data_IF_345078288858
#
_entry.id   IF_345078288858
#
_cell.length_a   1.000
_cell.length_b   1.000
_cell.length_c   1.000
_cell.angle_alpha   90.00
_cell.angle_beta   90.00
_cell.angle_gamma   90.00
#
_symmetry.space_group_name_H-M   'P 1'
#
loop_
_entity.id
_entity.type
_entity.pdbx_description
1 polymer ?
#
# COMPACT_ATOMS: atom_id res chain seq x y z
N UNK A 1 6.81 -4.73 33.20
CA UNK A 1 7.48 -5.56 34.33
C UNK A 1 8.76 -6.09 33.79
N UNK A 2 10.01 -5.98 34.29
CA UNK A 2 11.17 -6.54 34.01
C UNK A 2 10.96 -7.83 33.42
N UNK A 3 10.35 -9.14 33.95
CA UNK A 3 10.44 -10.47 33.86
C UNK A 3 9.02 -10.38 32.82
N UNK A 4 9.04 -9.67 31.99
CA UNK A 4 7.83 -10.06 30.87
C UNK A 4 6.31 -10.92 31.65
N UNK A 5 6.31 -10.37 32.72
CA UNK A 5 5.15 -11.50 33.47
C UNK A 5 3.69 -10.28 33.75
N UNK A 6 2.74 -11.03 33.30
CA UNK A 6 1.34 -10.59 33.42
C UNK A 6 1.55 -10.44 34.85
N UNK A 7 0.83 -9.74 35.98
CA UNK A 7 0.62 -9.74 37.20
C UNK A 7 -0.60 -9.57 37.47
N UNK A 8 -1.99 -9.88 37.40
CA UNK A 8 -3.14 -8.94 36.97
C UNK A 8 -3.49 -9.04 38.58
N UNK A 9 -3.05 -9.28 39.66
CA UNK A 9 -3.58 -8.76 41.43
C UNK A 9 -2.86 -7.99 41.36
N UNK A 10 -2.19 -7.25 40.60
CA UNK A 10 -1.45 -6.21 41.83
C UNK A 10 -2.41 -4.60 40.96
N UNK A 11 -2.24 -3.57 41.38
CA UNK A 11 -2.63 -2.60 41.11
C UNK A 11 -1.79 -2.16 40.28
N UNK A 12 -2.20 -1.52 38.98
CA UNK A 12 -1.64 -0.62 37.82
C UNK A 12 -1.35 0.94 38.56
N UNK A 13 -0.45 1.30 38.70
CA UNK A 13 -0.31 2.76 38.85
C UNK A 13 -0.69 3.29 37.57
N UNK A 14 -1.28 5.02 37.76
CA UNK A 14 -1.45 5.98 36.70
C UNK A 14 -0.46 6.24 35.54
N UNK A 15 0.88 5.95 36.26
CA UNK A 15 1.49 6.11 35.09
C UNK A 15 1.96 5.14 34.29
N UNK A 16 2.14 4.10 34.98
CA UNK A 16 1.98 2.49 33.97
C UNK A 16 0.69 2.45 33.24
N UNK A 17 -0.37 3.03 33.66
CA UNK A 17 -1.76 2.85 32.66
C UNK A 17 -1.50 3.73 31.56
N UNK A 18 -0.64 5.18 32.07
CA UNK A 18 -0.93 6.21 31.11
C UNK A 18 0.08 5.89 29.87
N UNK A 19 1.48 5.06 30.18
CA UNK A 19 2.12 4.35 29.28
C UNK A 19 1.78 2.94 28.73
N UNK A 20 0.80 2.35 29.20
CA UNK A 20 0.26 1.26 28.28
C UNK A 20 -0.71 1.78 27.17
N UNK A 21 -1.29 2.90 28.06
CA UNK A 21 -2.52 3.11 26.97
C UNK A 21 -1.70 4.50 25.41
N UNK A 22 -0.64 4.67 25.83
CA UNK A 22 0.23 5.94 24.58
C UNK A 22 0.72 4.41 23.62
N UNK A 23 1.53 3.23 24.51
CA UNK A 23 1.84 2.18 23.27
C UNK A 23 0.72 1.75 22.42
N UNK A 24 -0.63 1.48 23.30
CA UNK A 24 -1.63 1.53 22.35
C UNK A 24 -2.09 1.82 21.85
N UNK A 25 -2.17 3.36 21.72
CA UNK A 25 -2.57 4.38 20.66
C UNK A 25 -1.38 4.37 19.53
N UNK A 26 -0.22 4.12 20.11
CA UNK A 26 1.19 4.07 18.77
C UNK A 26 1.10 2.82 17.77
N UNK A 27 0.64 1.32 18.44
CA UNK A 27 0.49 0.04 18.21
C UNK A 27 -0.80 0.10 16.92
N UNK A 28 -1.46 0.73 17.38
CA UNK A 28 -2.92 0.90 16.69
C UNK A 28 -2.45 1.56 15.57
N UNK A 29 -1.60 2.60 15.47
CA UNK A 29 -1.83 3.96 14.44
C UNK A 29 -2.85 5.05 14.63
N UNK A 30 -3.04 4.92 15.77
CA UNK A 30 -4.44 5.85 15.87
C UNK A 30 -4.20 7.60 15.72
N UNK A 31 -3.05 7.17 16.34
CA UNK A 31 -2.32 8.81 16.26
C UNK A 31 -1.84 8.88 14.79
N UNK A 32 -1.44 8.23 13.70
CA UNK A 32 -0.63 8.09 12.66
C UNK A 32 -1.43 9.84 11.53
N UNK A 33 -0.25 10.68 11.59
CA UNK A 33 -0.10 11.36 10.62
C UNK A 33 -0.17 10.78 8.97
N UNK A 34 -1.25 12.20 8.14
CA UNK A 34 -0.35 11.63 6.92
C UNK A 34 0.72 12.52 6.53
N UNK A 35 1.33 11.63 5.41
CA UNK A 35 2.93 12.02 4.93
C UNK A 35 3.10 12.20 3.35
N UNK A 36 3.41 13.38 3.01
CA UNK A 36 3.66 14.03 1.98
C UNK A 36 4.65 13.67 1.19
N UNK A 37 5.38 12.88 -0.22
CA UNK A 37 6.38 12.92 -0.54
C UNK A 37 6.97 13.39 -2.08
N UNK A 38 7.27 14.25 -1.61
CA UNK A 38 7.97 15.69 -2.68
C UNK A 38 8.89 14.95 -3.82
N UNK A 39 9.91 14.24 -3.20
CA UNK A 39 11.24 13.38 -3.99
C UNK A 39 11.36 12.08 -3.49
N UNK A 40 11.79 11.37 -4.57
CA UNK A 40 12.29 9.94 -4.78
C UNK A 40 13.00 9.94 -3.34
N UNK A 41 12.87 8.23 -3.07
CA UNK A 41 13.69 7.72 -1.90
C UNK A 41 12.97 7.09 -0.97
N UNK A 42 13.89 6.38 0.39
CA UNK A 42 12.99 5.53 1.24
C UNK A 42 12.63 5.80 2.14
N UNK A 43 11.51 5.32 2.22
CA UNK A 43 10.63 5.73 3.60
C UNK A 43 10.79 4.45 4.35
N UNK A 44 10.98 4.94 5.81
CA UNK A 44 11.44 3.28 6.60
C UNK A 44 10.54 3.23 7.79
N UNK A 45 10.04 2.21 8.24
CA UNK A 45 10.01 2.13 10.03
C UNK A 45 9.07 3.27 10.44
N UNK A 46 8.01 3.46 9.61
CA UNK A 46 6.60 3.97 9.67
C UNK A 46 5.41 3.76 9.90
N UNK A 47 4.43 4.17 10.50
CA UNK A 47 2.80 4.36 10.65
C UNK A 47 2.52 5.24 10.16
N UNK A 48 1.54 5.49 9.19
CA UNK A 48 1.27 6.78 8.57
C UNK A 48 -0.33 6.61 8.19
N UNK A 49 -1.05 7.61 8.19
CA UNK A 49 -2.41 7.83 7.63
C UNK A 49 -2.74 7.47 6.46
N UNK A 50 -2.26 8.31 6.13
CA UNK A 50 -2.57 8.45 4.66
C UNK A 50 -1.04 9.26 3.99
N UNK A 51 -0.42 8.69 2.51
CA UNK A 51 0.58 8.86 1.78
C UNK A 51 0.29 9.43 0.64
N UNK A 52 1.09 10.45 -0.12
CA UNK A 52 0.34 11.02 -0.94
C UNK A 52 2.23 11.41 -1.68
N UNK A 53 2.08 10.99 -2.77
CA UNK A 53 3.59 10.85 -3.86
C UNK A 53 2.34 11.73 -4.83
N UNK A 54 3.47 13.24 -4.55
CA UNK A 54 3.23 14.43 -5.31
C UNK A 54 3.63 13.95 -6.76
N UNK A 55 2.93 14.53 -7.74
CA UNK A 55 3.46 14.95 -8.82
C UNK A 55 4.72 15.10 -9.65
N UNK A 56 5.38 15.90 -8.67
CA UNK A 56 6.60 16.39 -9.24
C UNK A 56 8.08 15.14 -8.78
N UNK A 57 7.30 14.16 -8.21
CA UNK A 57 8.32 13.15 -7.34
C UNK A 57 8.78 12.06 -8.78
N UNK A 58 10.08 12.17 -8.89
CA UNK A 58 10.58 11.47 -10.03
C UNK A 58 11.86 10.17 -9.76
N UNK A 59 11.24 9.02 -10.18
CA UNK A 59 12.26 8.12 -10.05
C UNK A 59 11.79 6.74 -9.40
N UNK A 60 12.29 6.44 -8.19
CA UNK A 60 11.45 5.65 -7.41
C UNK A 60 11.15 6.14 -5.85
N UNK A 61 10.26 5.59 -5.28
CA UNK A 61 9.79 5.50 -4.12
C UNK A 61 10.12 3.80 -3.42
N UNK A 62 10.91 3.92 -1.95
CA UNK A 62 10.47 2.83 -1.38
C UNK A 62 9.95 2.98 0.02
N UNK A 63 8.78 2.19 -0.19
CA UNK A 63 8.56 1.70 1.47
C UNK A 63 9.11 0.49 2.29
N UNK A 64 9.79 0.53 3.18
CA UNK A 64 10.41 -0.55 4.08
C UNK A 64 9.63 -0.65 5.03
N UNK A 65 8.92 -1.73 5.86
CA UNK A 65 8.54 -1.84 6.79
C UNK A 65 7.90 -0.42 7.64
N UNK A 66 6.72 -0.07 6.30
CA UNK A 66 6.10 1.11 6.36
C UNK A 66 4.77 0.42 6.64
N UNK A 67 3.45 1.13 7.18
CA UNK A 67 2.16 1.21 7.63
C UNK A 67 1.55 1.93 7.05
N UNK A 68 0.55 1.43 6.62
CA UNK A 68 -0.06 3.13 5.78
C UNK A 68 -1.78 2.25 6.43
N UNK A 69 -2.71 3.45 7.20
CA UNK A 69 -3.84 2.78 7.99
C UNK A 69 -4.77 3.31 6.91
N UNK A 70 -4.93 4.16 5.78
CA UNK A 70 -5.58 4.72 4.99
C UNK A 70 -5.26 4.64 3.62
N UNK A 71 -4.84 5.71 3.18
CA UNK A 71 -4.99 5.60 1.78
C UNK A 71 -2.83 6.02 1.30
N UNK A 72 -2.43 5.10 -0.04
CA UNK A 72 -1.59 5.81 -1.05
C UNK A 72 -2.33 6.58 -1.98
N UNK A 73 -1.88 7.77 -1.97
CA UNK A 73 -2.46 8.43 -3.62
C UNK A 73 -1.05 8.62 -4.48
N UNK A 74 -1.34 7.99 -5.13
CA UNK A 74 -0.17 8.15 -6.83
C UNK A 74 -0.43 9.09 -7.58
N UNK A 75 0.05 9.96 -7.53
CA UNK A 75 -0.01 11.50 -8.71
C UNK A 75 1.07 11.65 -9.13
N UNK A 76 2.35 10.92 -9.12
CA UNK A 76 3.14 11.05 -9.77
C UNK A 76 3.53 10.93 -11.38
N UNK A 77 3.50 11.99 -11.70
CA UNK A 77 3.57 11.56 -13.36
C UNK A 77 5.25 11.21 -13.85
N UNK A 78 6.21 11.39 -13.34
CA UNK A 78 7.60 11.22 -13.26
C UNK A 78 7.83 9.76 -12.42
N UNK A 79 7.12 9.36 -11.56
CA UNK A 79 7.31 8.06 -10.46
C UNK A 79 7.35 6.91 -11.42
N UNK A 80 8.87 6.47 -11.58
CA UNK A 80 8.51 5.08 -12.40
C UNK A 80 8.54 3.83 -11.56
N UNK A 81 8.78 3.90 -9.79
CA UNK A 81 8.57 2.59 -9.24
C UNK A 81 8.09 3.06 -8.05
N UNK A 82 7.00 2.29 -7.57
CA UNK A 82 7.00 2.60 -6.23
C UNK A 82 7.30 1.00 -5.54
N UNK A 83 7.60 1.33 -4.52
CA UNK A 83 8.43 -0.37 -4.04
C UNK A 83 7.81 -0.51 -2.86
N UNK A 84 7.53 -1.29 -2.41
CA UNK A 84 6.45 -1.73 -1.04
C UNK A 84 7.40 -3.28 -0.49
N UNK A 85 8.05 -2.89 0.45
CA UNK A 85 9.15 -4.21 1.23
C UNK A 85 8.34 -4.20 2.27
N UNK A 86 8.64 -5.42 2.67
CA UNK A 86 7.93 -5.47 4.42
C UNK A 86 6.98 -4.75 4.92
N UNK A 87 5.72 -4.75 4.14
CA UNK A 87 4.95 -3.43 4.51
C UNK A 87 3.41 -3.63 4.29
N UNK A 88 2.38 -2.92 5.26
CA UNK A 88 0.91 -3.38 5.23
C UNK A 88 0.35 -2.19 4.94
N UNK A 89 0.02 -1.84 4.03
CA UNK A 89 -0.85 -0.78 2.69
C UNK A 89 -2.82 -1.00 2.65
N UNK A 90 -3.10 -0.63 3.67
CA UNK A 90 -5.11 -0.19 3.32
C UNK A 90 -5.65 -0.48 1.76
N UNK A 91 -4.95 0.54 1.46
CA UNK A 91 -5.22 0.91 0.28
C UNK A 91 -4.53 1.80 -0.87
N UNK A 92 -4.18 1.44 -2.35
CA UNK A 92 -3.31 2.64 -3.48
C UNK A 92 -4.49 2.85 -4.12
N UNK A 93 -4.63 4.20 -4.64
CA UNK A 93 -4.83 4.99 -5.46
C UNK A 93 -3.87 5.17 -6.76
N UNK A 94 -4.16 5.14 -7.95
CA UNK A 94 -3.41 5.10 -9.27
C UNK A 94 -4.62 6.70 -9.48
N UNK A 95 -3.61 7.47 -9.39
CA UNK A 95 -4.53 8.66 -10.22
C UNK A 95 -4.15 8.54 -11.95
N UNK A 96 -5.42 9.07 -12.58
CA UNK A 96 -4.93 9.33 -14.24
C UNK A 96 -4.04 10.06 -14.89
N UNK A 97 -3.21 10.85 -13.59
CA UNK A 97 -1.88 12.12 -14.05
C UNK A 97 -0.76 11.01 -13.83
N UNK A 98 -1.18 9.98 -13.34
CA UNK A 98 0.21 8.64 -12.84
C UNK A 98 0.28 7.95 -14.06
N UNK A 99 1.20 8.32 -14.81
CA UNK A 99 1.11 7.22 -16.63
C UNK A 99 2.49 6.49 -15.97
N UNK A 100 1.67 4.83 -16.49
CA UNK A 100 2.88 3.64 -16.47
C UNK A 100 4.06 3.35 -14.99
N UNK A 101 3.47 3.89 -14.16
CA UNK A 101 4.07 3.36 -12.79
C UNK A 101 3.87 2.16 -12.64
N UNK A 102 5.28 1.58 -12.08
CA UNK A 102 5.47 0.40 -11.33
C UNK A 102 4.95 0.03 -10.01
N UNK A 103 4.05 -0.56 -9.37
CA UNK A 103 3.61 -1.06 -8.54
C UNK A 103 4.32 -2.14 -8.06
N UNK A 104 5.65 -2.72 -7.26
CA UNK A 104 6.28 -3.48 -6.63
C UNK A 104 6.01 -4.09 -5.21
N UNK A 105 5.08 -5.19 -5.11
CA UNK A 105 5.46 -5.66 -4.04
C UNK A 105 6.29 -6.99 -3.44
N UNK A 106 6.72 -7.09 -2.45
CA UNK A 106 8.14 -7.84 -1.87
C UNK A 106 7.94 -8.57 -0.93
N UNK A 107 9.10 -9.05 0.03
CA UNK A 107 9.07 -10.00 1.31
C UNK A 107 7.52 -9.63 2.15
N UNK A 108 7.32 -9.52 3.17
CA UNK A 108 6.00 -9.44 3.56
C UNK A 108 5.48 -8.12 3.70
N UNK A 109 5.16 -8.20 2.38
CA UNK A 109 3.62 -7.17 1.93
C UNK A 109 2.56 -7.54 1.84
N UNK A 110 1.52 -6.43 1.87
CA UNK A 110 0.30 -6.96 1.93
C UNK A 110 -0.22 -5.64 1.55
N UNK A 111 -1.44 -5.37 0.29
CA UNK A 111 -1.87 -4.58 -0.30
C UNK A 111 -3.42 -4.70 -0.10
N UNK A 112 -4.45 -4.68 0.85
CA UNK A 112 -5.90 -4.86 0.60
C UNK A 112 -6.24 -4.46 0.00
N UNK A 113 -5.98 -2.91 -1.13
CA UNK A 113 -7.13 -2.38 -2.25
C UNK A 113 -6.13 -1.88 -3.10
N UNK A 114 -6.47 -2.09 -4.04
CA UNK A 114 -5.45 -1.18 -5.55
C UNK A 114 -6.47 -0.67 -6.32
N UNK A 115 -7.10 0.79 -6.43
CA UNK A 115 -7.64 1.48 -7.48
C UNK A 115 -7.06 2.00 -8.35
N UNK A 116 -7.33 1.11 -9.80
CA UNK A 116 -5.99 2.31 -10.80
C UNK A 116 -7.30 2.86 -11.53
N UNK A 117 -6.49 3.93 -11.79
CA UNK A 117 -7.51 5.45 -12.87
C UNK A 117 -6.74 4.91 -13.97
N UNK A 118 -5.16 4.74 -13.82
CA UNK A 118 -4.14 4.88 -15.31
C UNK A 118 -3.62 4.34 -15.72
N UNK A 119 -3.02 3.74 -16.57
CA UNK A 119 -2.23 2.37 -16.74
C UNK A 119 -0.67 2.39 -16.09
N UNK A 120 -0.68 1.44 -15.56
CA UNK A 120 -0.21 0.52 -13.96
C UNK A 120 0.46 -0.58 -14.57
N UNK A 121 1.85 -1.05 -13.61
CA UNK A 121 1.95 -2.69 -13.87
C UNK A 121 2.10 -2.85 -12.63
N UNK A 122 1.64 -3.81 -12.10
CA UNK A 122 1.79 -4.37 -10.46
C UNK A 122 2.93 -5.77 -10.75
N UNK A 123 3.44 -5.82 -9.85
CA UNK A 123 4.71 -6.97 -10.33
C UNK A 123 4.23 -7.16 -8.56
N UNK A 124 4.93 -8.70 -8.31
CA UNK A 124 5.09 -9.32 -7.10
C UNK A 124 6.70 -9.52 -7.48
N UNK A 125 7.61 -9.51 -6.55
CA UNK A 125 9.21 -10.46 -6.70
C UNK A 125 9.51 -10.76 -5.45
N UNK A 126 9.98 -11.88 -4.88
CA UNK A 126 10.35 -12.23 -3.43
C UNK A 126 9.09 -12.49 -2.55
N UNK A 127 8.28 -12.48 -2.92
CA UNK A 127 6.87 -11.77 -2.08
C UNK A 127 6.93 -13.36 -0.62
N UNK A 128 6.76 -12.65 0.44
CA UNK A 128 6.07 -13.74 1.67
C UNK A 128 5.40 -13.93 1.86
N UNK A 129 4.19 -12.43 1.71
CA UNK A 129 3.19 -11.63 2.25
C UNK A 129 1.80 -12.31 1.28
N UNK A 130 0.70 -11.48 1.14
CA UNK A 130 -0.27 -11.88 0.55
C UNK A 130 0.02 -10.84 -1.29
N UNK A 131 0.72 -10.54 -1.13
CA UNK A 131 0.74 -8.97 -1.86
C UNK A 131 -0.48 -8.04 -2.37
N UNK A 132 -1.34 -8.09 -3.76
CA UNK A 132 -2.36 -7.46 -4.08
C UNK A 132 -3.59 -8.58 -3.55
N UNK A 133 -4.30 -8.02 -2.73
CA UNK A 133 -5.66 -8.98 -2.27
C UNK A 133 -6.36 -8.55 -3.50
N UNK A 134 -7.26 -7.06 -3.55
CA UNK A 134 -8.27 -6.59 -4.43
C UNK A 134 -7.82 -5.84 -5.30
N UNK A 135 -7.77 -5.89 -6.61
CA UNK A 135 -7.18 -4.58 -7.50
C UNK A 135 -8.85 -4.49 -8.15
N UNK A 136 -9.05 -3.07 -8.34
CA UNK A 136 -10.37 -2.36 -9.55
C UNK A 136 -9.63 -1.37 -10.18
N UNK A 137 -9.96 -1.82 -11.70
CA UNK A 137 -9.86 -1.08 -12.45
C UNK A 137 -11.01 -0.07 -12.98
N UNK A 138 -11.04 1.11 -12.16
CA UNK A 138 -12.17 1.68 -11.95
C UNK A 138 -11.97 2.13 -13.61
N UNK A 139 -14.26 2.20 -13.87
CA UNK A 139 -14.31 2.74 -14.89
C UNK A 139 -14.07 4.08 -15.24
N UNK A 140 -13.24 5.13 -14.74
CA UNK A 140 -12.86 6.50 -15.35
C UNK A 140 -11.50 5.82 -15.72
N UNK A 141 -10.74 4.64 -15.97
CA UNK A 141 -9.34 4.41 -16.69
C UNK A 141 -9.75 4.64 -18.08
N UNK A 142 -8.50 5.92 -18.75
CA UNK A 142 -9.23 5.72 -19.88
C UNK A 142 -8.86 4.32 -20.41
N UNK A 143 -9.18 4.35 -21.71
CA UNK A 143 -9.29 3.35 -22.82
C UNK A 143 -8.00 2.84 -23.32
N UNK A 144 -7.49 3.60 -23.69
CA UNK A 144 -6.25 3.78 -24.56
C UNK A 144 -5.22 3.54 -23.10
N UNK A 145 -5.17 3.27 -22.41
CA UNK A 145 -4.25 2.67 -21.14
C UNK A 145 -4.05 0.96 -20.83
N UNK A 146 -2.59 1.15 -20.78
CA UNK A 146 -2.66 -0.92 -20.71
C UNK A 146 -2.08 -0.69 -18.42
N UNK A 147 -3.33 -1.91 -18.12
CA UNK A 147 -2.83 -2.40 -17.06
C UNK A 147 -2.08 -3.86 -17.07
N UNK A 148 -0.85 -3.91 -16.57
CA UNK A 148 -0.17 -5.16 -16.65
C UNK A 148 0.04 -5.68 -15.22
N UNK A 149 -0.28 -6.69 -15.15
CA UNK A 149 -0.33 -7.79 -14.21
C UNK A 149 0.91 -8.43 -14.21
N UNK A 150 1.80 -8.75 -13.09
CA UNK A 150 2.82 -10.13 -13.00
C UNK A 150 2.74 -10.07 -11.27
N UNK A 151 1.43 -10.30 -11.03
CA UNK A 151 1.29 -10.65 -9.49
C UNK A 151 0.03 -11.52 -9.40
N UNK A 152 0.54 -12.34 -8.01
CA UNK A 152 -1.23 -12.99 -8.02
C UNK A 152 -1.82 -12.14 -7.40
N UNK A 153 -3.23 -12.23 -7.44
CA UNK A 153 -4.42 -11.02 -7.26
C UNK A 153 -5.49 -11.95 -7.17
N UNK A 154 -6.15 -11.82 -5.77
CA UNK A 154 -6.93 -12.70 -5.40
C UNK A 154 -8.26 -12.37 -5.85
N UNK A 155 -8.73 -10.61 -5.70
CA UNK A 155 -9.79 -10.17 -6.56
C UNK A 155 -9.42 -9.24 -7.64
N UNK A 156 -9.72 -9.67 -9.21
CA UNK A 156 -9.59 -8.32 -10.13
C UNK A 156 -10.93 -8.40 -10.55
N UNK A 157 -11.83 -6.85 -10.32
CA UNK A 157 -12.72 -6.21 -10.96
C UNK A 157 -12.27 -5.30 -12.10
N UNK A 158 -12.55 -5.35 -13.01
CA UNK A 158 -12.52 -4.47 -14.44
C UNK A 158 -13.59 -3.83 -14.94
N UNK A 159 -14.14 -2.20 -14.67
CA UNK A 159 -15.00 -1.81 -14.52
C UNK A 159 -14.82 -0.87 -16.30
N UNK A 160 -13.55 -0.95 -16.81
CA UNK A 160 -12.99 0.64 -17.74
C UNK A 160 -12.80 -0.94 -19.18
N UNK A 161 -12.80 -0.37 -20.54
CA UNK A 161 -12.79 -0.97 -21.29
C UNK A 161 -11.06 -0.55 -21.95
N UNK A 162 -9.92 -0.87 -20.50
CA UNK A 162 -8.57 -0.66 -20.80
C UNK A 162 -7.91 -1.96 -21.29
N UNK A 163 -6.87 -1.96 -21.72
CA UNK A 163 -5.47 -2.78 -22.36
C UNK A 163 -5.55 -3.68 -21.04
N UNK A 164 -5.85 -4.85 -20.53
CA UNK A 164 -5.98 -6.37 -19.46
C UNK A 164 -4.62 -6.61 -20.27
N UNK A 165 -3.04 -6.63 -19.78
CA UNK A 165 -2.41 -7.56 -20.39
C UNK A 165 -1.55 -8.35 -18.93
N UNK A 166 -1.87 -9.62 -18.91
CA UNK A 166 -1.73 -10.65 -17.53
C UNK A 166 -0.14 -11.39 -18.38
N UNK A 167 0.62 -11.00 -17.53
CA UNK A 167 1.96 -11.28 -17.96
C UNK A 167 2.31 -12.55 -17.58
N UNK A 168 2.04 -12.93 -16.13
CA UNK A 168 2.51 -14.01 -14.74
C UNK A 168 1.68 -13.83 -13.95
N UNK A 169 1.60 -14.57 -13.25
CA UNK A 169 0.83 -14.72 -11.64
C UNK A 169 -0.55 -15.24 -12.07
N UNK A 170 -1.32 -15.37 -10.99
CA UNK A 170 -2.72 -15.98 -10.83
C UNK A 170 -4.05 -15.03 -10.71
N UNK A 171 -5.01 -15.46 -10.64
CA UNK A 171 -6.21 -14.28 -10.57
C UNK A 171 -7.04 -15.07 -9.67
N UNK A 172 -7.78 -15.39 -8.91
CA UNK A 172 -8.54 -16.23 -8.24
C UNK A 172 -10.15 -15.95 -8.86
N UNK A 173 -10.15 -14.66 -8.69
CA UNK A 173 -11.78 -14.26 -9.10
C UNK A 173 -11.40 -13.32 -9.94
N UNK A 174 -11.68 -12.87 -11.47
CA UNK A 174 -12.20 -11.59 -12.15
C UNK A 174 -13.53 -11.69 -12.52
N UNK A 175 -13.91 -10.27 -12.28
CA UNK A 175 -15.37 -10.31 -12.87
C UNK A 175 -14.61 -8.73 -13.79
N UNK A 176 -15.79 -8.37 -14.96
CA UNK A 176 -15.86 -7.97 -15.45
C UNK A 176 -17.36 -7.09 -16.17
N UNK A 177 -17.10 -5.88 -15.94
CA UNK A 177 -18.35 -4.93 -16.34
C UNK A 177 -18.48 -4.09 -17.23
#
# INVERSE_FOLDING_TARGET
YEDNTFRPQNSITRAEAIVMLDRTIKDSGLDAEDLTVDKAGTIQNKTVKNLYISEDVSGEVILKNVTVTGEIIVEGKKLNNLTIEDSNIQEITVKDSASKVKILAKGDSKVDMTTVLSGVTLEQKDLTGKGFVDVVVDKKASTNQTVTIKADIEDLTVESGVKLDIKSGTIDTLTID
#
